data_IF_242333384580
#
_entry.id   IF_242333384580
#
_cell.length_a   1.000
_cell.length_b   1.000
_cell.length_c   1.000
_cell.angle_alpha   90.00
_cell.angle_beta   90.00
_cell.angle_gamma   90.00
#
_symmetry.space_group_name_H-M   'P 1'
#
loop_
_entity.id
_entity.type
_entity.pdbx_description
1 polymer ?
#
# COMPACT_ATOMS: atom_id res chain seq x y z
N UNK A 1 -5.15 -13.11 -8.03
CA UNK A 1 -6.08 -12.23 -8.51
C UNK A 1 -6.07 -10.72 -8.01
N UNK A 2 -5.79 -9.80 -9.28
CA UNK A 2 -5.60 -8.25 -8.46
C UNK A 2 -6.95 -7.89 -7.48
N UNK A 3 -8.06 -8.66 -7.61
CA UNK A 3 -9.12 -8.22 -6.89
C UNK A 3 -9.01 -8.37 -4.96
N UNK A 4 -7.87 -8.78 -4.72
CA UNK A 4 -7.82 -9.33 -3.58
C UNK A 4 -7.52 -8.18 -2.53
N UNK A 5 -7.11 -6.55 -3.17
CA UNK A 5 -7.24 -5.20 -2.24
C UNK A 5 -8.11 -4.20 -2.75
N UNK A 6 -9.45 -4.33 -2.46
CA UNK A 6 -9.81 -2.96 -2.42
C UNK A 6 -9.05 -1.86 -2.09
N UNK A 7 -9.56 -0.71 -2.52
CA UNK A 7 -9.54 0.84 -1.99
C UNK A 7 -9.33 0.34 -0.59
N UNK A 8 -10.66 -0.07 0.04
CA UNK A 8 -10.80 -0.15 1.75
C UNK A 8 -9.65 -0.81 2.08
N UNK A 9 -9.40 -2.07 1.72
CA UNK A 9 -7.95 -2.42 2.09
C UNK A 9 -6.65 -1.62 1.84
N UNK A 10 -6.58 -1.08 0.82
CA UNK A 10 -5.20 -0.27 0.72
C UNK A 10 -4.91 0.74 1.95
N UNK A 11 -6.21 1.19 2.57
CA UNK A 11 -6.18 1.95 3.57
C UNK A 11 -5.43 1.07 4.82
N UNK A 12 -6.39 0.18 5.32
CA UNK A 12 -5.72 -0.37 5.84
C UNK A 12 -4.47 -1.26 6.53
N UNK A 13 -3.90 -1.35 5.00
CA UNK A 13 -2.54 -1.49 4.95
C UNK A 13 -1.50 -0.31 5.16
N UNK A 14 -2.14 0.47 4.75
CA UNK A 14 -1.19 1.67 4.55
C UNK A 14 -1.15 2.36 6.40
N UNK A 15 -2.63 1.96 6.95
CA UNK A 15 -2.41 2.04 8.90
C UNK A 15 -1.31 1.25 9.29
N UNK A 16 -1.63 -0.32 8.82
CA UNK A 16 -0.34 -1.27 9.54
C UNK A 16 0.72 -1.25 9.17
N UNK A 17 1.38 -0.74 7.78
CA UNK A 17 2.68 -0.27 7.63
C UNK A 17 2.77 0.71 8.50
N UNK A 18 2.63 1.78 8.72
CA UNK A 18 2.48 3.24 9.61
C UNK A 18 2.58 2.64 10.91
N UNK A 19 1.48 1.61 11.55
CA UNK A 19 2.28 1.44 13.06
C UNK A 19 3.17 0.15 13.77
N UNK A 20 3.11 -0.64 12.20
CA UNK A 20 4.45 -1.61 11.77
C UNK A 20 6.13 -0.81 12.31
N UNK A 21 6.18 0.85 11.33
CA UNK A 21 7.06 1.32 11.22
C UNK A 21 7.43 2.08 13.08
N UNK A 22 6.16 2.54 13.12
CA UNK A 22 6.67 3.63 14.60
C UNK A 22 6.84 2.69 16.07
N UNK A 23 6.46 1.32 15.36
CA UNK A 23 6.60 0.36 16.60
C UNK A 23 8.48 0.06 16.42
N UNK A 24 8.66 -0.40 15.37
CA UNK A 24 10.14 -0.68 15.35
C UNK A 24 11.33 0.23 14.78
N UNK A 25 10.86 1.61 15.15
CA UNK A 25 11.88 2.61 14.70
C UNK A 25 11.33 3.76 15.49
N UNK A 26 11.87 4.18 16.40
CA UNK A 26 11.58 5.16 17.28
C UNK A 26 11.78 6.45 16.61
N UNK A 27 11.27 6.92 15.71
CA UNK A 27 11.66 8.28 14.94
C UNK A 27 10.60 8.86 15.30
N UNK A 28 11.31 10.02 16.09
CA UNK A 28 10.68 11.76 16.51
C UNK A 28 10.40 12.90 15.37
N UNK A 29 9.23 12.37 14.04
CA UNK A 29 9.14 12.68 12.93
C UNK A 29 7.48 12.02 12.84
N UNK A 30 7.01 12.90 11.25
CA UNK A 30 5.94 12.75 10.21
C UNK A 30 6.42 11.35 9.35
N UNK A 31 6.10 10.71 9.25
CA UNK A 31 6.40 9.44 8.24
C UNK A 31 5.21 9.49 7.30
N UNK A 32 5.30 9.57 6.40
CA UNK A 32 4.46 9.72 5.18
C UNK A 32 4.63 8.02 4.37
N UNK A 33 3.48 7.41 4.87
CA UNK A 33 3.14 6.17 3.42
C UNK A 33 1.99 6.37 2.54
N UNK A 34 2.13 6.08 1.10
CA UNK A 34 1.93 6.15 -0.16
C UNK A 34 1.70 4.94 -0.47
N UNK A 35 0.49 4.46 -0.53
CA UNK A 35 0.19 3.32 -1.41
C UNK A 35 -0.39 3.52 -2.91
N UNK A 36 0.31 2.95 -3.62
CA UNK A 36 -0.16 3.08 -5.61
C UNK A 36 -0.84 1.42 -5.74
N UNK A 37 -1.74 2.02 -6.41
CA UNK A 37 -2.15 0.62 -7.37
C UNK A 37 -1.64 0.90 -8.46
N UNK A 38 -1.33 -0.14 -9.23
CA UNK A 38 -1.13 -0.07 -10.61
C UNK A 38 -1.91 -1.09 -11.08
N UNK A 39 -3.03 -1.31 -12.13
CA UNK A 39 -3.51 -1.72 -13.20
C UNK A 39 -2.89 -2.42 -14.29
N UNK A 40 -1.70 -3.16 -14.65
CA UNK A 40 -1.37 -3.38 -15.72
C UNK A 40 -2.80 -4.38 -16.82
N UNK A 41 -2.91 -3.54 -17.82
CA UNK A 41 -3.45 -4.74 -18.66
C UNK A 41 -2.55 -4.54 -20.02
N UNK A 42 -2.16 -5.73 -20.55
CA UNK A 42 -1.60 -5.93 -21.16
C UNK A 42 -2.53 -6.79 -22.82
N UNK A 43 -2.55 -6.03 -24.08
CA UNK A 43 -2.79 -6.71 -25.54
C UNK A 43 -2.08 -6.79 -25.94
N UNK A 44 -2.41 -8.54 -26.65
CA UNK A 44 -1.45 -8.38 -28.32
C UNK A 44 -2.14 -8.91 -29.51
N UNK A 45 -1.84 -8.29 -30.45
CA UNK A 45 -2.52 -8.39 -31.36
C UNK A 45 -1.88 -9.26 -32.47
N UNK A 46 -2.54 -10.20 -33.45
CA UNK A 46 -1.46 -11.33 -34.02
C UNK A 46 -0.95 -10.23 -35.68
#
# INVERSE_FOLDING_TARGET
KPEEIDDLGSMRLARDIVKKIEEGLGYPGQIKVTVVRETRAIDYAK
#
